data_IF_182743861517
#
_entry.id   IF_182743861517
#
_cell.length_a   1.000
_cell.length_b   1.000
_cell.length_c   1.000
_cell.angle_alpha   90.00
_cell.angle_beta   90.00
_cell.angle_gamma   90.00
#
_symmetry.space_group_name_H-M   'P 1'
#
loop_
_entity.id
_entity.type
_entity.pdbx_description
1 polymer ?
#
# COMPACT_ATOMS: atom_id res chain seq x y z
N UNK A 1 20.69 -8.01 11.43
CA UNK A 1 19.19 -8.50 11.07
C UNK A 1 18.49 -7.16 10.15
N UNK A 2 17.88 -7.77 9.39
CA UNK A 2 17.09 -6.55 8.77
C UNK A 2 15.78 -6.29 9.63
N UNK A 3 15.42 -4.85 9.56
CA UNK A 3 13.99 -4.53 9.90
C UNK A 3 12.82 -5.08 9.57
N UNK A 4 11.92 -6.24 9.61
CA UNK A 4 10.77 -6.58 8.70
C UNK A 4 9.37 -5.60 8.70
N UNK A 5 9.39 -4.91 7.92
CA UNK A 5 7.67 -4.16 7.85
C UNK A 5 6.80 -5.16 7.06
N UNK A 6 5.72 -4.73 7.11
CA UNK A 6 4.68 -5.59 6.63
C UNK A 6 3.68 -4.57 6.49
N UNK A 7 3.55 -3.48 5.02
CA UNK A 7 2.35 -2.17 5.00
C UNK A 7 1.07 -2.68 4.46
N UNK A 8 0.14 -2.70 5.58
CA UNK A 8 -1.44 -3.15 5.29
C UNK A 8 -1.51 -2.06 4.15
N UNK A 9 -2.07 -2.27 2.85
CA UNK A 9 -2.67 -1.23 1.64
C UNK A 9 -4.30 -1.67 2.31
N UNK A 10 -5.37 -0.89 2.81
CA UNK A 10 -6.53 -1.28 3.26
C UNK A 10 -7.39 -0.98 1.89
N UNK A 11 -8.15 -1.82 2.64
CA UNK A 11 -9.47 -1.98 1.44
C UNK A 11 -9.06 -2.71 0.12
N UNK A 12 -10.49 -3.57 -0.88
CA UNK A 12 -9.69 -4.02 -1.68
C UNK A 12 -10.05 -2.96 -3.16
N UNK A 13 -9.33 -3.59 -4.07
CA UNK A 13 -9.36 -2.65 -5.22
C UNK A 13 -10.92 -1.58 -5.90
N UNK A 14 -10.99 -0.97 -6.19
CA UNK A 14 -12.28 0.22 -6.83
C UNK A 14 -12.83 -0.47 -7.66
N UNK A 15 -14.28 -0.81 -7.40
CA UNK A 15 -15.26 -1.47 -8.18
C UNK A 15 -15.67 -3.30 -8.00
N UNK A 16 -14.79 -3.41 -6.73
CA UNK A 16 -14.81 -4.52 -5.94
C UNK A 16 -15.73 -4.34 -4.40
N UNK A 17 -15.81 -5.54 -3.82
CA UNK A 17 -16.69 -5.49 -2.35
C UNK A 17 -15.52 -4.36 -1.41
N UNK A 18 -15.84 -3.65 -0.59
CA UNK A 18 -15.26 -3.07 0.25
C UNK A 18 -13.85 -1.96 -0.48
N UNK A 19 -14.56 -0.87 -1.18
CA UNK A 19 -13.37 -0.06 -1.98
C UNK A 19 -12.91 0.92 -1.05
N UNK A 20 -13.75 1.34 0.06
CA UNK A 20 -13.42 2.15 1.45
C UNK A 20 -14.21 3.45 0.59
N UNK A 21 -13.53 4.76 1.23
CA UNK A 21 -14.61 5.91 1.00
C UNK A 21 -14.28 6.52 -0.69
N UNK A 22 -14.73 7.37 -0.73
CA UNK A 22 -14.77 8.09 -1.99
C UNK A 22 -15.06 9.89 -2.23
N UNK A 23 -14.25 10.32 -2.41
CA UNK A 23 -14.44 11.47 -2.28
C UNK A 23 -13.83 12.48 -3.34
N UNK A 24 -14.04 13.78 -3.84
CA UNK A 24 -13.63 14.26 -5.11
C UNK A 24 -13.00 13.62 -6.01
N UNK A 25 -13.13 12.47 -6.41
CA UNK A 25 -12.76 11.47 -7.90
C UNK A 25 -11.67 10.82 -7.21
N UNK A 26 -11.51 10.57 -6.22
CA UNK A 26 -10.52 9.55 -5.46
C UNK A 26 -11.80 8.81 -5.03
N UNK A 27 -10.64 7.35 -4.78
CA UNK A 27 -10.62 6.54 -3.91
C UNK A 27 -9.81 6.03 -3.31
N UNK A 28 -10.25 5.69 -1.86
CA UNK A 28 -9.03 5.62 -0.40
C UNK A 28 -7.93 4.40 -1.06
N UNK A 29 -9.31 2.96 -1.69
CA UNK A 29 -7.94 1.93 -1.53
C UNK A 29 -6.92 2.44 -3.12
N UNK A 30 -7.18 3.13 -3.74
CA UNK A 30 -5.98 3.41 -4.59
C UNK A 30 -5.13 4.18 -4.00
N UNK A 31 -5.72 5.43 -3.41
CA UNK A 31 -4.67 6.15 -2.64
C UNK A 31 -3.67 5.19 -1.54
N UNK A 32 -4.45 4.44 -0.91
CA UNK A 32 -3.67 3.40 -0.10
C UNK A 32 -2.49 2.90 -0.96
N UNK A 33 -3.19 2.04 -1.76
CA UNK A 33 -2.09 1.27 -2.68
C UNK A 33 -1.18 1.73 -3.48
N UNK A 34 -0.91 3.17 -3.70
CA UNK A 34 0.48 3.85 -3.90
C UNK A 34 1.07 4.31 -3.54
N UNK A 35 0.30 4.90 -2.07
CA UNK A 35 0.88 4.90 -0.94
C UNK A 35 1.76 4.44 -0.26
N UNK A 36 1.65 2.71 -0.23
CA UNK A 36 2.13 1.70 0.15
C UNK A 36 2.66 1.16 -0.87
N UNK A 37 2.95 1.47 -1.91
CA UNK A 37 4.00 1.04 -3.01
C UNK A 37 5.10 2.16 -2.74
N UNK A 38 4.92 3.12 -2.66
CA UNK A 38 5.83 4.14 -2.68
C UNK A 38 6.67 3.99 -0.97
N UNK A 39 6.03 3.96 0.10
CA UNK A 39 6.37 3.61 1.49
C UNK A 39 7.36 2.07 1.24
N UNK A 40 7.09 1.09 0.67
CA UNK A 40 7.73 0.06 0.37
C UNK A 40 9.14 -0.14 -0.59
N UNK A 41 9.09 1.19 -1.74
CA UNK A 41 10.51 1.35 -2.10
C UNK A 41 11.32 2.12 -1.44
N UNK A 42 10.81 3.40 -1.12
CA UNK A 42 11.39 4.13 -0.16
C UNK A 42 12.44 3.27 1.28
N UNK A 43 11.61 2.02 1.48
CA UNK A 43 11.94 1.78 3.25
C UNK A 43 12.92 0.65 2.16
N UNK A 44 12.81 0.20 1.00
CA UNK A 44 13.68 -1.41 0.00
C UNK A 44 15.10 -0.47 -0.05
N UNK A 45 15.11 1.42 -0.22
CA UNK A 45 16.12 2.01 -0.69
C UNK A 45 17.11 2.05 0.41
N UNK A 46 17.10 1.43 2.09
CA UNK A 46 17.58 1.50 2.59
C UNK A 46 18.14 0.13 3.34
N UNK A 47 19.20 -0.37 2.79
CA UNK A 47 19.47 -1.66 3.76
C UNK A 47 19.22 -2.63 5.01
N UNK A 48 19.18 -1.65 5.71
CA UNK A 48 18.09 -1.80 7.64
C UNK A 48 17.44 -2.12 7.04
N UNK A 49 16.44 -2.26 6.16
CA UNK A 49 14.65 -2.62 5.96
C UNK A 49 14.86 -3.71 4.77
N UNK A 50 13.74 -4.53 5.12
CA UNK A 50 12.86 -5.38 4.22
C UNK A 50 11.46 -5.34 4.54
N UNK A 51 11.03 -4.80 3.18
CA UNK A 51 9.54 -4.26 3.21
C UNK A 51 8.51 -5.20 2.19
N UNK A 52 7.37 -5.68 2.38
CA UNK A 52 6.37 -6.26 1.75
C UNK A 52 4.92 -5.26 2.30
N UNK A 53 3.99 -5.47 0.92
CA UNK A 53 2.60 -5.24 0.97
C UNK A 53 1.85 -6.16 0.68
N UNK A 54 0.39 -5.73 1.49
CA UNK A 54 -0.21 -6.99 1.21
C UNK A 54 -1.32 -6.99 0.03
N UNK A 55 -0.88 -5.92 -1.04
CA UNK A 55 -1.09 -6.32 -2.63
C UNK A 55 0.17 -5.40 -3.14
N UNK A 56 0.77 -6.26 -3.54
CA UNK A 56 1.74 -6.45 -4.72
C UNK A 56 1.52 -5.62 -5.88
N UNK A 57 0.14 -6.21 -6.21
CA UNK A 57 -0.66 -6.08 -8.15
C UNK A 57 -1.67 -4.85 -7.73
N UNK A 58 -1.81 -4.46 -8.51
CA UNK A 58 -3.06 -3.70 -9.12
C UNK A 58 -4.38 -4.03 -8.45
#
# INVERSE_FOLDING_TARGET
MAIKIFIDQGHNPTGTNYPGASANGLNESEVNYQVGIYLRDLLRSDPRFEARVSRPMP
#
